data_IF_260997611839
#
_entry.id   IF_260997611839
#
_cell.length_a   1.000
_cell.length_b   1.000
_cell.length_c   1.000
_cell.angle_alpha   90.00
_cell.angle_beta   90.00
_cell.angle_gamma   90.00
#
_symmetry.space_group_name_H-M   'P 1'
#
loop_
_entity.id
_entity.type
_entity.pdbx_description
1 polymer ?
#
# COMPACT_ATOMS: atom_id res chain seq x y z
N UNK A 1 10.52 -35.70 -6.78
CA UNK A 1 9.95 -34.67 -7.45
C UNK A 1 9.26 -33.11 -6.87
N UNK A 2 9.79 -31.92 -6.78
CA UNK A 2 9.18 -31.41 -6.19
C UNK A 2 7.56 -30.72 -7.44
N UNK A 3 6.70 -31.01 -6.84
CA UNK A 3 5.37 -30.52 -7.37
C UNK A 3 5.37 -29.25 -7.75
N UNK A 4 5.84 -28.75 -8.65
CA UNK A 4 6.00 -27.25 -9.03
C UNK A 4 4.77 -27.20 -8.74
N UNK A 5 4.06 -26.54 -7.69
CA UNK A 5 2.91 -25.58 -7.52
C UNK A 5 2.25 -25.06 -8.95
N UNK A 6 0.82 -25.03 -8.88
CA UNK A 6 0.46 -24.37 -9.86
C UNK A 6 0.93 -22.91 -10.33
N UNK A 7 1.32 -22.46 -11.63
CA UNK A 7 1.65 -21.03 -11.59
C UNK A 7 0.07 -20.28 -11.04
N UNK A 8 0.73 -19.05 -10.01
CA UNK A 8 -0.95 -18.51 -9.47
C UNK A 8 -1.29 -17.73 -10.75
N UNK A 9 -2.46 -18.17 -11.17
CA UNK A 9 -2.83 -17.84 -12.28
C UNK A 9 -2.80 -16.50 -12.47
N UNK A 10 -2.72 -15.46 -13.52
CA UNK A 10 -2.78 -14.39 -13.53
C UNK A 10 -4.06 -13.75 -13.30
N UNK A 11 -5.09 -14.32 -13.39
CA UNK A 11 -6.87 -14.35 -13.01
C UNK A 11 -6.59 -13.56 -11.48
N UNK A 12 -5.55 -14.09 -10.58
CA UNK A 12 -5.74 -13.82 -9.60
C UNK A 12 -5.53 -12.32 -9.25
N UNK A 13 -4.79 -12.05 -10.13
CA UNK A 13 -4.13 -10.25 -10.05
C UNK A 13 -4.49 -9.06 -11.00
N UNK A 14 -5.90 -9.80 -11.54
CA UNK A 14 -6.64 -9.16 -12.78
C UNK A 14 -6.99 -7.55 -11.86
N UNK A 15 -7.65 -7.87 -10.67
CA UNK A 15 -8.09 -6.01 -10.17
C UNK A 15 -7.12 -5.43 -9.61
N UNK A 16 -5.93 -5.45 -9.85
CA UNK A 16 -4.28 -4.58 -9.77
C UNK A 16 -3.91 -4.33 -11.12
N UNK A 17 -4.14 -5.67 -12.09
CA UNK A 17 -3.60 -5.50 -13.92
C UNK A 17 -4.51 -4.28 -13.93
N UNK A 18 -5.66 -4.40 -13.88
CA UNK A 18 -7.18 -3.64 -14.17
C UNK A 18 -6.54 -1.93 -13.92
N UNK A 19 -6.43 -1.96 -12.52
CA UNK A 19 -5.93 -0.44 -12.16
C UNK A 19 -5.02 0.28 -12.66
N UNK A 20 -3.67 -0.94 -12.37
CA UNK A 20 -2.66 -0.25 -13.64
C UNK A 20 -2.98 -0.06 -15.08
N UNK A 21 -3.65 -0.76 -15.42
CA UNK A 21 -3.66 -0.49 -17.27
C UNK A 21 -4.67 0.57 -17.06
N UNK A 22 -5.46 1.08 -16.05
CA UNK A 22 -6.52 2.09 -16.00
C UNK A 22 -5.61 3.60 -15.73
N UNK A 23 -4.61 3.13 -14.83
CA UNK A 23 -3.10 4.24 -14.33
C UNK A 23 -2.59 4.70 -15.54
N UNK A 24 -1.78 3.83 -16.46
CA UNK A 24 -1.19 3.93 -18.03
C UNK A 24 -2.04 4.56 -19.06
N UNK A 25 -3.44 4.29 -18.98
CA UNK A 25 -4.57 4.88 -19.91
C UNK A 25 -4.44 6.18 -19.88
N UNK A 26 -4.88 6.49 -18.93
CA UNK A 26 -5.14 7.60 -17.92
C UNK A 26 -3.99 8.68 -18.00
N UNK A 27 -2.58 8.30 -18.06
CA UNK A 27 -1.47 8.92 -18.24
C UNK A 27 -1.26 9.14 -19.92
N UNK A 28 -1.41 8.31 -20.52
CA UNK A 28 -1.34 8.37 -22.54
C UNK A 28 -2.18 9.00 -22.54
N UNK A 29 -3.63 9.37 -22.27
CA UNK A 29 -4.63 10.58 -22.43
C UNK A 29 -4.32 11.83 -22.17
N UNK A 30 -3.74 11.69 -20.93
CA UNK A 30 -2.91 13.27 -20.33
C UNK A 30 -2.04 13.67 -21.70
N UNK A 31 -1.68 13.18 -22.25
CA UNK A 31 -0.81 13.76 -23.46
C UNK A 31 -1.94 14.08 -24.46
N UNK A 32 -2.82 13.59 -25.06
CA UNK A 32 -3.91 14.49 -25.86
C UNK A 32 -4.35 15.48 -26.23
N UNK A 33 -4.37 16.14 -27.44
CA UNK A 33 -4.68 17.57 -27.35
C UNK A 33 -6.33 18.21 -27.32
N UNK A 34 -6.73 16.61 -27.65
CA UNK A 34 -8.33 16.95 -27.81
C UNK A 34 -8.94 17.34 -26.21
N UNK A 35 -9.74 17.87 -25.80
CA UNK A 35 -10.41 18.68 -24.86
C UNK A 35 -11.27 17.07 -24.28
N UNK A 36 -12.15 16.29 -25.41
CA UNK A 36 -12.72 15.31 -25.20
C UNK A 36 -12.19 14.01 -24.62
N UNK A 37 -10.97 13.78 -24.74
CA UNK A 37 -10.04 13.14 -24.46
C UNK A 37 -9.51 13.31 -23.14
N UNK A 38 -9.28 14.68 -22.62
CA UNK A 38 -8.95 14.96 -21.35
C UNK A 38 -10.50 15.12 -20.28
N UNK A 39 -11.26 15.20 -20.38
CA UNK A 39 -12.52 14.83 -19.97
C UNK A 39 -12.57 13.48 -19.71
N UNK A 40 -12.07 12.46 -20.54
CA UNK A 40 -12.40 11.04 -20.04
C UNK A 40 -11.07 10.40 -18.99
N UNK A 41 -10.49 11.21 -18.79
CA UNK A 41 -9.81 10.77 -17.72
C UNK A 41 -10.36 10.39 -16.56
N UNK A 42 -10.97 11.33 -15.91
CA UNK A 42 -11.73 10.44 -14.68
C UNK A 42 -12.60 9.27 -14.66
N UNK A 43 -13.33 8.92 -15.82
CA UNK A 43 -14.06 8.00 -16.41
C UNK A 43 -13.32 6.55 -16.46
N UNK A 44 -12.10 6.75 -17.29
CA UNK A 44 -11.36 5.76 -17.30
C UNK A 44 -11.26 5.41 -15.46
N UNK A 45 -10.33 6.12 -14.73
CA UNK A 45 -10.52 5.58 -13.47
C UNK A 45 -11.52 5.05 -13.10
N UNK A 46 -12.56 5.68 -12.79
CA UNK A 46 -13.60 5.22 -12.16
C UNK A 46 -14.43 3.82 -13.18
N UNK A 47 -14.41 3.69 -14.16
CA UNK A 47 -14.29 2.24 -14.93
C UNK A 47 -13.57 0.87 -14.30
N UNK A 48 -12.42 1.46 -14.54
CA UNK A 48 -11.24 0.89 -14.22
C UNK A 48 -11.70 0.34 -12.35
N UNK A 49 -12.02 1.18 -11.93
CA UNK A 49 -12.23 0.64 -10.41
C UNK A 49 -13.45 0.30 -10.00
N UNK A 50 -14.12 -0.19 -10.84
CA UNK A 50 -15.82 -0.56 -11.23
C UNK A 50 -15.42 -1.87 -11.47
N UNK A 51 -14.40 -1.94 -12.53
CA UNK A 51 -14.69 -3.72 -13.36
C UNK A 51 -13.16 -3.90 -12.46
N UNK A 52 -12.30 -3.53 -11.42
CA UNK A 52 -11.56 -4.75 -10.37
C UNK A 52 -13.04 -4.62 -9.78
N UNK A 53 -13.53 -4.08 -8.81
CA UNK A 53 -14.39 -4.26 -7.80
C UNK A 53 -15.24 -5.77 -8.41
N UNK A 54 -15.74 -5.43 -9.31
CA UNK A 54 -16.28 -6.64 -9.87
C UNK A 54 -15.91 -8.07 -10.46
N UNK A 55 -14.31 -7.75 -10.84
CA UNK A 55 -13.63 -9.24 -10.71
C UNK A 55 -13.36 -9.73 -9.01
N UNK A 56 -13.28 -8.67 -8.26
CA UNK A 56 -13.06 -9.30 -6.97
C UNK A 56 -14.39 -10.11 -6.18
N UNK A 57 -15.42 -9.06 -6.35
CA UNK A 57 -16.11 -10.39 -6.36
C UNK A 57 -17.22 -11.22 -6.80
N UNK A 58 -16.48 -11.19 -7.95
CA UNK A 58 -17.31 -12.55 -8.61
C UNK A 58 -16.35 -13.94 -9.02
N UNK A 59 -14.71 -13.03 -8.69
CA UNK A 59 -13.61 -14.24 -8.45
C UNK A 59 -13.50 -14.32 -6.72
N UNK A 60 -14.03 -14.90 -5.79
CA UNK A 60 -13.44 -14.35 -4.21
C UNK A 60 -12.63 -15.74 -4.43
N UNK A 61 -11.41 -15.58 -3.73
CA UNK A 61 -10.58 -16.80 -3.23
C UNK A 61 -11.13 -18.05 -2.89
N UNK A 62 -10.71 -19.02 -3.95
CA UNK A 62 -10.92 -20.13 -3.29
C UNK A 62 -10.41 -20.69 -1.68
N UNK A 63 -11.37 -20.35 -0.90
CA UNK A 63 -11.27 -20.66 0.62
C UNK A 63 -10.36 -21.72 0.69
N UNK A 64 -8.64 -22.12 0.49
CA UNK A 64 -7.85 -23.34 0.51
C UNK A 64 -7.35 -22.38 1.38
N UNK A 65 -8.15 -22.75 3.05
CA UNK A 65 -7.30 -22.68 4.53
C UNK A 65 -5.98 -23.09 4.11
N UNK A 66 -4.73 -22.76 4.82
CA UNK A 66 -3.31 -22.98 4.60
C UNK A 66 -2.41 -23.66 3.15
N UNK A 67 -3.34 -23.19 1.89
CA UNK A 67 -2.80 -23.40 0.74
C UNK A 67 -2.01 -22.38 0.06
N UNK A 68 -2.15 -21.18 0.69
CA UNK A 68 -1.70 -20.38 -0.07
C UNK A 68 -0.74 -20.12 -1.04
N UNK A 69 -1.34 -20.17 -2.12
CA UNK A 69 -0.37 -20.39 -3.17
C UNK A 69 0.89 -18.85 -3.31
N UNK A 70 1.74 -18.81 -2.82
CA UNK A 70 2.93 -17.79 -2.63
C UNK A 70 3.62 -18.03 -3.67
N UNK A 71 3.12 -16.79 -4.78
CA UNK A 71 4.02 -17.00 -5.92
C UNK A 71 4.62 -15.64 -5.87
N UNK A 72 5.83 -15.54 -5.85
CA UNK A 72 7.01 -14.03 -5.27
C UNK A 72 6.85 -13.18 -4.26
N UNK A 73 5.42 -13.78 -3.07
CA UNK A 73 5.04 -12.91 -1.64
C UNK A 73 4.10 -12.18 -2.08
N UNK A 74 3.26 -12.64 -2.92
CA UNK A 74 1.61 -12.58 -2.40
C UNK A 74 0.94 -13.62 -2.01
N UNK A 75 0.11 -13.17 -1.24
CA UNK A 75 -0.98 -14.07 -0.97
C UNK A 75 -2.25 -13.34 -1.32
N UNK A 76 -3.30 -14.19 -1.35
CA UNK A 76 -5.07 -13.78 -1.34
C UNK A 76 -5.74 -14.28 -0.71
N UNK A 77 -5.66 -13.64 0.82
CA UNK A 77 -6.30 -13.78 1.73
C UNK A 77 -7.75 -13.07 2.31
N UNK A 78 -8.41 -13.40 3.37
CA UNK A 78 -9.64 -12.70 3.32
C UNK A 78 -9.14 -11.14 3.76
N UNK A 79 -8.01 -10.88 4.24
CA UNK A 79 -7.29 -9.32 4.57
C UNK A 79 -6.98 -8.67 3.10
N UNK A 80 -6.74 -9.52 2.44
CA UNK A 80 -5.97 -8.93 0.62
C UNK A 80 -7.28 -8.12 0.39
N UNK A 81 -8.81 -9.29 0.33
CA UNK A 81 -10.04 -9.14 -0.45
C UNK A 81 -10.46 -7.67 0.26
N UNK A 82 -10.58 -7.85 1.50
CA UNK A 82 -11.02 -7.01 2.55
C UNK A 82 -10.42 -4.97 1.91
N UNK A 83 -8.79 -5.25 2.39
CA UNK A 83 -8.16 -4.15 2.03
C UNK A 83 -8.71 -3.71 0.14
N UNK A 84 -8.77 -4.83 -0.45
CA UNK A 84 -8.94 -4.58 -2.31
C UNK A 84 -10.39 -4.28 -1.78
N UNK A 85 -11.61 -4.44 -1.69
CA UNK A 85 -12.87 -3.92 -1.25
C UNK A 85 -12.80 -2.73 -0.96
N UNK A 86 -12.46 -2.34 0.38
CA UNK A 86 -12.57 -0.87 1.04
C UNK A 86 -11.61 0.04 -0.14
N UNK A 87 -10.55 0.03 -0.45
CA UNK A 87 -9.44 0.18 -1.11
C UNK A 87 -9.93 1.10 -2.46
N UNK A 88 -11.14 0.13 -3.38
CA UNK A 88 -11.95 0.58 -4.39
C UNK A 88 -13.74 1.38 -3.92
N UNK A 89 -14.39 1.07 -2.74
CA UNK A 89 -15.20 1.70 -2.55
C UNK A 89 -14.61 2.63 -2.15
N UNK A 90 -13.58 3.37 -1.22
CA UNK A 90 -13.20 4.54 -1.09
C UNK A 90 -12.36 5.11 -1.87
N UNK A 91 -11.76 4.94 -2.94
CA UNK A 91 -11.10 5.04 -4.19
C UNK A 91 -12.23 5.57 -5.12
N UNK A 92 -13.26 5.30 -5.04
CA UNK A 92 -14.55 5.54 -6.10
C UNK A 92 -14.57 6.94 -5.21
N UNK A 93 -15.20 7.38 -4.42
CA UNK A 93 -15.44 8.10 -3.42
C UNK A 93 -14.33 9.29 -3.38
N UNK A 94 -12.90 9.26 -3.24
CA UNK A 94 -12.26 9.94 -3.31
C UNK A 94 -11.98 10.47 -4.43
N UNK A 95 -12.29 9.71 -6.23
CA UNK A 95 -11.90 10.33 -7.36
C UNK A 95 -12.81 11.06 -7.62
N UNK A 96 -14.50 10.67 -7.02
CA UNK A 96 -15.60 11.56 -7.28
C UNK A 96 -15.28 12.53 -6.39
N UNK A 97 -14.34 13.08 -5.43
CA UNK A 97 -14.36 14.21 -4.87
C UNK A 97 -13.15 15.17 -5.56
N UNK A 98 -12.44 14.20 -6.29
CA UNK A 98 -11.18 14.57 -6.51
C UNK A 98 -11.26 14.98 -8.65
N UNK A 99 -12.64 14.81 -8.72
CA UNK A 99 -13.19 14.62 -10.71
C UNK A 99 -12.74 16.04 -11.52
N UNK A 100 -12.70 17.54 -10.20
CA UNK A 100 -12.06 18.68 -11.17
C UNK A 100 -11.37 19.07 -10.69
N UNK A 101 -10.37 18.46 -9.92
CA UNK A 101 -9.59 19.54 -8.59
C UNK A 101 -8.80 19.39 -9.89
N UNK A 102 -7.75 18.74 -10.54
CA UNK A 102 -6.59 19.28 -11.37
C UNK A 102 -6.88 20.15 -12.68
N UNK A 103 -6.01 20.83 -13.03
CA UNK A 103 -6.00 21.55 -14.22
C UNK A 103 -6.07 20.46 -15.47
N UNK A 104 -6.44 20.52 -16.23
CA UNK A 104 -6.66 20.03 -18.09
C UNK A 104 -5.16 19.60 -18.60
N UNK A 105 -4.36 20.51 -17.82
CA UNK A 105 -3.24 19.92 -18.41
C UNK A 105 -2.38 18.94 -17.50
N UNK A 106 -2.69 19.17 -16.52
CA UNK A 106 -2.01 18.23 -15.46
C UNK A 106 -2.94 16.55 -15.02
N UNK A 107 -3.99 16.76 -15.52
CA UNK A 107 -5.33 15.76 -15.53
C UNK A 107 -4.87 14.18 -15.05
N UNK A 108 -4.02 14.02 -16.59
CA UNK A 108 -3.20 12.55 -16.49
C UNK A 108 -2.40 11.88 -15.60
N UNK A 109 -1.13 13.40 -15.52
CA UNK A 109 -0.44 12.88 -14.42
C UNK A 109 -0.86 12.54 -13.02
N UNK A 110 -2.03 13.59 -13.19
CA UNK A 110 -3.19 13.24 -11.41
C UNK A 110 -3.67 12.21 -11.20
N UNK A 111 -4.63 11.68 -12.39
CA UNK A 111 -5.14 10.52 -11.87
C UNK A 111 -4.53 9.12 -12.20
N UNK A 112 -3.17 9.06 -12.97
CA UNK A 112 -2.59 7.78 -13.45
C UNK A 112 -1.74 7.94 -11.91
N UNK A 113 -1.27 9.11 -11.16
CA UNK A 113 -0.69 8.73 -9.71
C UNK A 113 -1.93 8.31 -8.88
N UNK A 114 -2.78 8.90 -9.07
CA UNK A 114 -4.08 8.07 -7.99
C UNK A 114 -4.35 6.87 -8.21
N UNK A 115 -4.55 6.36 -9.59
CA UNK A 115 -4.64 4.99 -9.67
C UNK A 115 -3.41 3.78 -9.30
N UNK A 116 -2.26 4.49 -9.76
CA UNK A 116 -1.23 4.05 -8.91
C UNK A 116 -0.72 3.36 -7.29
N UNK A 117 -1.59 4.80 -6.77
CA UNK A 117 -0.97 4.59 -5.38
C UNK A 117 -2.51 3.47 -4.95
N UNK A 118 -3.81 3.77 -5.19
CA UNK A 118 -4.38 2.49 -5.20
C UNK A 118 -4.05 1.29 -5.51
N UNK A 119 -3.45 1.11 -6.59
CA UNK A 119 -3.00 -0.37 -6.86
C UNK A 119 -1.63 -0.65 -6.17
N UNK A 120 -1.03 0.77 -5.53
CA UNK A 120 -0.12 0.27 -4.16
C UNK A 120 -0.80 -0.47 -2.97
N UNK A 121 -2.06 0.32 -2.48
CA UNK A 121 -2.88 0.05 -1.14
C UNK A 121 -3.70 -1.33 -1.60
N UNK A 122 -3.80 -1.91 -2.56
CA UNK A 122 -4.23 -3.20 -3.08
C UNK A 122 -3.21 -4.35 -2.79
N UNK A 123 -1.87 -4.18 -2.91
CA UNK A 123 -1.29 -4.57 -2.65
C UNK A 123 -0.60 -5.18 -1.60
N UNK A 124 -0.40 -3.67 -0.74
CA UNK A 124 -0.73 -3.54 0.77
C UNK A 124 -1.52 -4.98 1.27
N UNK A 125 -2.44 -5.26 0.66
CA UNK A 125 -3.28 -5.62 1.32
C UNK A 125 -2.73 -7.53 0.59
N UNK A 126 -2.32 -7.35 -0.21
CA UNK A 126 -2.18 -8.97 -0.78
C UNK A 126 -0.29 -9.32 -0.55
N UNK A 127 0.33 -8.39 -0.13
CA UNK A 127 1.83 -8.90 0.40
C UNK A 127 2.10 -9.77 1.25
N UNK A 128 2.56 -10.89 0.87
CA UNK A 128 3.35 -11.55 1.76
C UNK A 128 4.90 -11.68 2.23
N UNK A 129 5.54 -11.14 1.90
CA UNK A 129 6.63 -10.48 1.89
C UNK A 129 7.50 -9.44 2.34
N UNK A 130 8.53 -9.37 3.09
CA UNK A 130 8.66 -8.03 3.65
C UNK A 130 9.26 -6.86 2.45
N UNK A 131 9.49 -7.27 1.17
CA UNK A 131 10.31 -6.83 0.01
C UNK A 131 9.31 -5.97 -0.88
N UNK A 132 7.93 -6.44 -1.11
CA UNK A 132 6.97 -6.53 -1.46
C UNK A 132 5.76 -5.27 -0.49
N UNK A 133 6.02 -5.94 0.35
CA UNK A 133 5.23 -4.96 1.21
C UNK A 133 5.87 -3.78 0.89
N UNK A 134 6.92 -3.81 1.03
CA UNK A 134 8.27 -2.28 1.39
C UNK A 134 7.41 -1.46 0.12
N UNK A 135 7.59 -2.37 -1.21
CA UNK A 135 7.30 -1.78 -2.64
C UNK A 135 5.82 -0.92 -2.66
N UNK A 136 5.26 -2.04 -2.18
CA UNK A 136 3.14 -1.72 -2.21
C UNK A 136 3.13 -0.05 -1.76
N UNK A 137 3.90 -0.29 -0.07
CA UNK A 137 3.98 0.85 0.52
C UNK A 137 4.82 2.38 -0.38
N UNK A 138 5.47 2.00 -1.00
CA UNK A 138 6.27 2.84 -1.86
C UNK A 138 5.52 3.08 -3.14
N UNK A 139 4.55 2.16 -3.54
CA UNK A 139 3.67 2.38 -4.75
C UNK A 139 2.19 3.46 -4.18
N UNK A 140 2.24 3.30 -2.85
CA UNK A 140 1.52 4.32 -2.29
C UNK A 140 2.10 5.57 -2.25
N UNK A 141 3.33 5.59 -1.62
CA UNK A 141 3.95 6.88 -1.04
C UNK A 141 4.54 8.56 -2.39
N UNK A 142 4.94 7.09 -3.37
CA UNK A 142 5.60 7.98 -4.34
C UNK A 142 4.53 8.97 -5.44
N UNK A 143 3.35 8.65 -5.70
CA UNK A 143 2.20 8.88 -6.54
C UNK A 143 1.38 10.03 -5.90
N UNK A 144 1.51 9.77 -4.11
CA UNK A 144 1.18 10.45 -3.19
C UNK A 144 1.93 11.99 -3.29
N UNK A 145 3.10 11.78 -3.21
CA UNK A 145 4.10 12.91 -3.73
C UNK A 145 3.96 14.07 -4.78
N UNK A 146 3.59 12.95 -5.62
CA UNK A 146 3.63 14.24 -6.85
C UNK A 146 1.66 14.65 -6.87
N UNK A 147 1.14 14.13 -6.57
CA UNK A 147 -0.28 14.37 -6.57
C UNK A 147 -0.45 15.29 -5.37
N UNK A 148 0.27 16.11 -4.86
CA UNK A 148 0.21 17.01 -3.56
C UNK A 148 0.86 18.11 -4.50
N UNK A 149 2.06 18.11 -5.25
CA UNK A 149 2.54 18.80 -6.25
C UNK A 149 1.70 19.48 -7.59
N UNK A 150 0.95 18.36 -8.05
CA UNK A 150 -0.30 18.14 -9.36
C UNK A 150 -1.53 19.08 -8.47
N UNK A 151 -1.64 18.82 -7.36
CA UNK A 151 -3.29 19.26 -6.78
C UNK A 151 -3.70 20.82 -7.18
N UNK A 152 -2.32 21.70 -6.62
CA UNK A 152 -2.93 23.45 -7.18
C UNK A 152 -1.44 23.74 -7.35
N UNK A 153 -1.17 24.66 -8.57
CA UNK A 153 -0.19 25.57 -8.41
C UNK A 153 0.14 26.33 -7.60
N UNK A 154 0.61 26.44 -6.47
CA UNK A 154 1.09 27.47 -5.48
C UNK A 154 2.00 27.17 -5.03
N UNK A 155 2.73 27.59 -4.15
CA UNK A 155 4.17 27.59 -3.45
C UNK A 155 4.09 26.99 -2.36
N UNK A 156 2.44 26.84 -1.75
CA UNK A 156 2.20 26.28 -0.29
C UNK A 156 2.10 24.70 -0.47
N UNK A 157 1.38 24.05 -1.87
CA UNK A 157 1.55 22.88 -2.49
C UNK A 157 3.29 22.18 -2.60
N UNK A 158 4.13 23.04 -3.67
CA UNK A 158 5.41 22.79 -3.41
C UNK A 158 5.72 22.36 -2.20
N UNK A 159 5.97 23.39 -0.92
CA UNK A 159 6.65 23.67 0.16
C UNK A 159 5.82 22.09 0.83
N UNK A 160 4.49 21.86 0.43
CA UNK A 160 3.70 20.36 1.50
C UNK A 160 4.58 19.11 0.86
N UNK A 161 4.52 19.49 -0.52
CA UNK A 161 5.40 18.16 -1.26
C UNK A 161 6.57 17.81 -0.93
N UNK A 162 7.26 18.93 -1.04
CA UNK A 162 8.88 18.69 -0.49
C UNK A 162 9.21 18.13 0.86
N UNK A 163 8.46 19.07 1.48
CA UNK A 163 8.58 18.35 3.51
C UNK A 163 7.90 17.38 3.74
N UNK A 164 6.81 16.65 2.75
CA UNK A 164 6.04 15.07 3.08
C UNK A 164 7.37 14.05 2.11
N UNK A 165 7.78 14.85 1.06
CA UNK A 165 8.82 13.60 -0.07
C UNK A 165 9.89 13.29 1.15
N UNK A 166 10.89 14.45 1.77
CA UNK A 166 11.34 13.97 2.58
C UNK A 166 11.58 13.49 3.63
N UNK A 167 10.43 13.67 4.40
CA UNK A 167 10.18 13.18 5.92
C UNK A 167 9.61 11.49 5.87
N UNK A 168 9.03 11.86 4.72
CA UNK A 168 8.41 10.41 3.52
C UNK A 168 10.04 9.14 3.17
N UNK A 169 10.59 9.66 2.65
CA UNK A 169 11.76 9.03 2.31
C UNK A 169 12.87 8.56 3.44
N UNK A 170 12.70 9.45 4.42
CA UNK A 170 13.28 8.81 5.87
C UNK A 170 12.86 7.92 6.47
N UNK A 171 11.15 7.84 6.69
CA UNK A 171 10.62 7.01 7.18
C UNK A 171 10.49 5.77 6.50
N UNK A 172 10.69 5.84 5.30
CA UNK A 172 10.47 5.20 4.21
C UNK A 172 11.91 3.59 4.78
N UNK A 173 13.45 4.73 4.67
CA UNK A 173 14.65 4.32 5.12
C UNK A 173 14.57 3.48 6.41
N UNK A 174 13.93 4.16 7.32
CA UNK A 174 14.06 3.47 8.93
C UNK A 174 13.24 2.40 8.53
N UNK A 175 11.95 2.18 7.98
CA UNK A 175 11.33 1.01 7.59
C UNK A 175 12.14 0.09 6.86
N UNK A 176 12.69 0.39 5.85
CA UNK A 176 13.48 -0.73 4.81
C UNK A 176 14.64 -1.46 6.02
N UNK A 177 15.52 -0.32 6.66
CA UNK A 177 15.90 -1.00 7.94
C UNK A 177 15.74 -2.15 8.44
N UNK A 178 14.81 -1.52 9.21
CA UNK A 178 14.12 -2.53 10.45
C UNK A 178 13.61 -3.97 9.33
N UNK A 179 12.98 -3.79 8.08
CA UNK A 179 12.58 -5.08 7.64
C UNK A 179 13.63 -5.93 6.98
N UNK A 180 15.15 -5.11 6.98
CA UNK A 180 16.06 -5.82 6.69
C UNK A 180 16.86 -6.72 8.14
N UNK A 181 16.13 -6.26 8.91
CA UNK A 181 17.12 -6.74 10.38
C UNK A 181 16.08 -8.00 10.66
N UNK A 182 14.70 -7.59 10.96
CA UNK A 182 13.73 -9.28 10.47
C UNK A 182 13.92 -10.42 9.67
N UNK A 183 14.49 -9.51 8.30
CA UNK A 183 14.53 -10.63 7.44
C UNK A 183 15.85 -11.22 8.34
N UNK A 184 17.20 -10.89 8.35
CA UNK A 184 17.92 -11.59 8.96
C UNK A 184 18.04 -12.27 10.20
N UNK A 185 16.89 -12.03 10.94
CA UNK A 185 16.04 -13.36 12.03
C UNK A 185 15.35 -14.10 11.37
N UNK A 186 14.33 -13.63 10.66
CA UNK A 186 13.58 -14.84 9.97
C UNK A 186 14.51 -15.66 9.11
N UNK A 187 15.29 -15.42 8.52
CA UNK A 187 16.39 -16.58 7.44
C UNK A 187 15.44 -16.37 6.05
N UNK A 188 14.62 -15.80 6.15
CA UNK A 188 13.37 -15.27 4.77
C UNK A 188 12.80 -14.05 4.49
N UNK A 189 12.64 -13.78 3.31
CA UNK A 189 11.76 -12.42 3.16
C UNK A 189 10.25 -12.71 3.31
N UNK A 190 9.56 -14.25 3.58
CA UNK A 190 8.33 -14.39 3.88
C UNK A 190 7.74 -14.22 5.12
N UNK A 191 6.59 -13.76 5.12
CA UNK A 191 5.74 -13.27 6.26
C UNK A 191 4.71 -14.39 6.10
N UNK A 192 5.26 -15.21 6.92
CA UNK A 192 4.73 -16.80 7.29
C UNK A 192 4.86 -17.48 8.58
N UNK A 193 4.26 -18.45 8.49
CA UNK A 193 3.86 -19.45 10.05
C UNK A 193 5.76 -19.38 9.95
N UNK A 194 6.49 -19.70 9.80
CA UNK A 194 7.72 -20.42 10.08
C UNK A 194 8.67 -18.44 10.21
N UNK A 195 9.05 -17.35 9.55
CA UNK A 195 8.73 -16.22 10.20
C UNK A 195 8.41 -16.13 11.52
N UNK A 196 7.22 -15.91 11.80
CA UNK A 196 6.60 -15.68 13.00
C UNK A 196 7.15 -16.71 13.89
N UNK A 197 7.43 -17.76 14.01
CA UNK A 197 7.84 -18.76 14.80
C UNK A 197 9.87 -18.02 15.25
N UNK A 198 10.09 -17.72 14.20
CA UNK A 198 11.91 -17.75 14.45
C UNK A 198 11.44 -16.25 15.02
N UNK A 199 10.89 -15.34 14.73
CA UNK A 199 11.01 -13.75 15.48
C UNK A 199 10.37 -13.61 16.75
N UNK A 200 8.82 -14.81 17.46
CA UNK A 200 8.52 -14.99 18.26
C UNK A 200 9.66 -15.15 19.47
N UNK A 201 10.17 -16.77 18.48
CA UNK A 201 11.46 -17.31 19.26
C UNK A 201 12.35 -16.33 19.99
N UNK A 202 13.16 -15.99 18.87
CA UNK A 202 14.10 -14.65 19.24
C UNK A 202 13.98 -13.85 20.50
N UNK A 203 12.27 -13.01 20.39
CA UNK A 203 11.90 -12.19 21.31
C UNK A 203 11.33 -12.59 22.85
N UNK A 204 11.37 -14.13 22.80
CA UNK A 204 11.47 -14.48 23.95
C UNK A 204 12.21 -15.22 24.61
N UNK A 205 13.64 -14.87 24.22
CA UNK A 205 15.21 -15.10 24.66
C UNK A 205 15.72 -13.86 25.17
N UNK A 206 15.43 -13.05 26.06
CA UNK A 206 16.07 -11.88 25.97
C UNK A 206 17.46 -12.40 26.48
N UNK A 207 18.64 -11.15 26.73
CA UNK A 207 19.91 -11.09 26.30
C UNK A 207 20.52 -11.58 25.55
N UNK A 208 20.57 -12.30 24.01
CA UNK A 208 20.73 -13.08 22.88
C UNK A 208 20.83 -11.39 22.02
N UNK A 209 21.80 -11.86 21.23
CA UNK A 209 22.10 -11.31 19.49
C UNK A 209 20.78 -11.43 19.15
N UNK A 210 19.77 -12.24 18.98
CA UNK A 210 19.02 -12.59 18.02
C UNK A 210 17.51 -11.52 18.80
N UNK A 211 17.76 -11.60 20.12
CA UNK A 211 16.42 -10.61 20.77
C UNK A 211 16.61 -9.05 20.34
N UNK A 212 18.13 -8.78 20.67
CA UNK A 212 18.50 -7.04 20.30
C UNK A 212 18.07 -7.07 18.92
N UNK A 213 18.68 -7.26 18.13
CA UNK A 213 18.42 -7.58 16.80
C UNK A 213 16.23 -7.49 16.26
N UNK A 214 15.92 -8.82 16.58
CA UNK A 214 14.28 -8.64 16.69
C UNK A 214 13.75 -7.26 17.19
N UNK A 215 14.48 -6.97 18.02
CA UNK A 215 13.32 -5.65 19.03
C UNK A 215 13.59 -4.46 17.73
N UNK A 216 15.40 -4.22 17.62
CA UNK A 216 15.13 -3.21 17.07
C UNK A 216 14.56 -3.35 15.65
N UNK A 217 14.91 -4.12 14.81
CA UNK A 217 14.48 -4.42 13.55
C UNK A 217 12.79 -3.94 13.75
N UNK A 218 11.83 -4.78 14.79
CA UNK A 218 10.41 -3.89 15.07
C UNK A 218 10.36 -2.63 15.30
N UNK A 219 11.18 -1.76 16.38
CA UNK A 219 11.23 -1.02 16.65
C UNK A 219 11.37 0.23 15.24
N UNK A 220 12.08 -0.17 14.85
CA UNK A 220 12.17 1.02 12.86
C UNK A 220 11.54 0.30 12.13
N UNK A 221 10.97 -0.92 12.12
CA UNK A 221 9.62 -1.26 11.16
C UNK A 221 8.53 -0.55 11.31
N UNK A 222 7.68 -0.36 12.90
CA UNK A 222 7.04 0.77 13.19
C UNK A 222 7.44 1.61 13.16
N UNK A 223 8.10 2.19 14.07
CA UNK A 223 8.94 3.47 13.64
C UNK A 223 8.86 4.25 12.93
N UNK A 224 9.42 3.56 11.16
CA UNK A 224 8.31 4.28 9.97
C UNK A 224 7.47 4.36 9.81
N UNK A 225 6.66 3.04 10.04
CA UNK A 225 4.83 2.96 9.60
C UNK A 225 4.22 3.96 10.70
N UNK A 226 4.81 4.28 11.78
CA UNK A 226 4.12 5.33 12.57
C UNK A 226 4.06 6.28 12.01
N UNK A 227 5.33 7.00 10.94
CA UNK A 227 4.70 8.21 10.06
C UNK A 227 3.89 8.44 9.23
N UNK A 228 3.71 6.99 8.82
CA UNK A 228 2.84 6.75 7.47
C UNK A 228 0.90 7.06 8.14
N UNK A 229 1.26 6.61 9.44
CA UNK A 229 -0.19 6.47 10.29
C UNK A 229 -0.41 8.31 10.40
N UNK A 230 0.67 9.02 10.27
CA UNK A 230 0.63 10.21 11.31
C UNK A 230 0.66 10.35 12.28
N UNK A 231 0.69 8.98 13.30
CA UNK A 231 0.95 8.88 14.91
C UNK A 231 1.81 9.74 15.39
N UNK A 232 1.38 10.39 16.44
CA UNK A 232 2.50 10.31 17.56
C UNK A 232 3.88 9.75 18.21
N UNK A 233 5.16 10.29 18.24
CA UNK A 233 5.25 11.79 17.79
C UNK A 233 5.38 12.42 16.37
N UNK A 234 5.30 10.92 15.38
CA UNK A 234 6.15 11.75 13.73
C UNK A 234 5.27 12.46 13.33
N UNK A 235 4.37 13.37 13.79
CA UNK A 235 3.36 13.63 13.07
C UNK A 235 3.22 14.99 12.82
N UNK A 236 4.54 15.51 12.67
CA UNK A 236 4.64 17.00 12.63
C UNK A 236 4.40 17.47 11.05
N UNK A 237 4.18 16.91 9.95
CA UNK A 237 4.73 16.93 9.17
C UNK A 237 2.50 16.90 8.54
N UNK A 238 1.92 16.81 9.48
CA UNK A 238 0.54 16.32 9.04
C UNK A 238 -0.37 18.02 8.69
N UNK A 239 -0.10 19.11 9.58
CA UNK A 239 -0.64 20.18 9.56
C UNK A 239 -0.21 21.16 8.09
N UNK A 240 1.24 20.73 8.16
CA UNK A 240 1.53 21.87 7.10
C UNK A 240 0.96 21.13 5.60
N UNK A 241 1.16 19.45 5.76
CA UNK A 241 0.67 18.99 4.18
C UNK A 241 -0.53 18.97 4.27
N UNK A 242 -1.80 19.19 5.15
CA UNK A 242 -2.77 18.65 4.89
C UNK A 242 -3.02 20.42 4.01
N UNK A 243 -2.86 21.29 5.18
CA UNK A 243 -2.88 22.99 4.11
C UNK A 243 -2.79 23.15 3.10
N UNK A 244 -1.24 22.52 2.68
CA UNK A 244 -0.78 22.65 1.44
C UNK A 244 -1.09 21.88 0.05
N UNK A 245 -1.75 21.14 0.26
CA UNK A 245 -2.89 20.02 -0.31
C UNK A 245 -3.96 20.54 -0.50
N UNK A 246 -4.33 19.87 -1.99
CA UNK A 246 -5.86 20.60 -2.50
C UNK A 246 -7.12 19.42 -1.70
N UNK A 247 -8.38 20.05 -1.17
CA UNK A 247 -8.96 19.21 -0.16
C UNK A 247 -9.33 18.17 -0.44
N UNK A 248 -9.32 17.79 -1.82
CA UNK A 248 -9.47 16.23 -2.23
C UNK A 248 -8.47 15.49 -2.23
N UNK A 249 -7.23 15.85 -2.24
CA UNK A 249 -5.80 14.89 -1.92
C UNK A 249 -5.87 15.08 -0.67
N UNK A 250 -6.07 16.27 0.28
CA UNK A 250 -6.30 16.20 2.12
C UNK A 250 -6.88 14.67 2.14
N UNK A 251 -8.33 14.67 1.70
CA UNK A 251 -8.80 13.77 1.52
C UNK A 251 -8.54 12.00 1.46
N UNK A 252 -7.62 12.08 0.16
CA UNK A 252 -6.95 11.22 -0.45
C UNK A 252 -5.80 10.50 0.80
N UNK A 253 -5.00 11.52 1.03
CA UNK A 253 -3.86 11.01 2.34
C UNK A 253 -4.82 11.02 3.91
N UNK A 254 -5.58 11.33 3.78
CA UNK A 254 -6.78 11.26 5.42
C UNK A 254 -6.56 9.43 5.15
N UNK A 255 -6.96 9.08 4.19
CA UNK A 255 -7.15 7.80 3.95
C UNK A 255 -5.94 6.19 3.00
N UNK A 256 -5.73 6.66 2.29
CA UNK A 256 -5.26 5.57 1.65
C UNK A 256 -3.77 5.41 2.29
N UNK A 257 -2.23 6.47 2.54
CA UNK A 257 -1.32 5.72 3.07
C UNK A 257 -1.63 5.63 4.45
N UNK A 258 -2.56 6.23 5.28
CA UNK A 258 -3.08 5.75 7.02
C UNK A 258 -3.15 4.04 6.63
N UNK A 259 -4.53 3.84 5.68
CA UNK A 259 -4.99 2.48 5.49
C UNK A 259 -3.56 1.63 5.12
N UNK A 260 -3.04 1.85 4.58
CA UNK A 260 -1.56 1.56 4.01
C UNK A 260 -0.31 0.93 5.08
N UNK A 261 -0.41 1.85 5.88
CA UNK A 261 0.55 2.03 7.29
C UNK A 261 -0.24 0.65 8.16
N UNK A 262 -1.68 1.29 8.51
CA UNK A 262 -1.91 0.16 9.27
C UNK A 262 -1.89 -1.19 8.48
N UNK A 263 -2.26 -1.66 7.96
CA UNK A 263 -2.44 -3.12 7.32
C UNK A 263 -0.74 -3.77 7.80
N UNK A 264 0.21 -2.71 6.95
CA UNK A 264 1.21 -3.16 7.01
C UNK A 264 1.75 -3.17 8.82
N UNK A 265 1.47 -2.56 9.82
CA UNK A 265 1.48 -2.88 10.92
C UNK A 265 0.79 -3.82 11.69
N UNK A 266 -0.30 -4.69 11.20
CA UNK A 266 -0.95 -5.23 11.76
C UNK A 266 -0.55 -6.71 11.28
N UNK A 267 -0.16 -6.47 9.78
CA UNK A 267 1.46 -7.54 9.33
C UNK A 267 2.39 -7.89 10.46
N UNK A 268 2.85 -7.02 10.67
CA UNK A 268 3.96 -6.88 11.45
C UNK A 268 3.71 -7.07 12.89
N UNK A 269 3.21 -6.96 13.58
CA UNK A 269 2.55 -7.22 14.88
C UNK A 269 1.79 -8.75 15.07
N UNK A 270 1.78 -9.45 14.36
CA UNK A 270 1.42 -10.90 13.94
C UNK A 270 3.06 -11.61 14.27
N UNK A 271 3.94 -11.19 13.51
CA UNK A 271 5.26 -11.93 13.87
C UNK A 271 5.93 -11.56 15.20
N UNK A 272 5.17 -11.11 16.52
CA UNK A 272 5.23 -10.84 17.87
C UNK A 272 4.82 -11.90 18.86
N UNK A 273 4.26 -13.08 17.78
CA UNK A 273 3.38 -14.38 18.66
C UNK A 273 2.15 -13.85 19.17
N UNK A 274 1.18 -12.51 18.42
CA UNK A 274 -0.19 -12.43 18.69
C UNK A 274 -0.97 -13.48 17.97
N UNK A 275 -0.97 -14.44 19.12
CA UNK A 275 -2.04 -16.04 18.28
C UNK A 275 -3.30 -15.43 18.99
N UNK A 276 -4.26 -15.27 18.18
CA UNK A 276 -6.05 -15.73 19.19
C UNK A 276 -5.95 -17.31 19.06
N UNK A 277 -6.35 -17.62 20.61
CA UNK A 277 -6.58 -18.65 20.90
C UNK A 277 -7.17 -19.92 20.24
N UNK A 278 -7.83 -19.48 19.02
CA UNK A 278 -9.03 -20.15 17.98
C UNK A 278 -8.08 -20.13 16.98
N UNK A 279 -7.75 -21.02 15.95
CA UNK A 279 -6.85 -21.39 14.74
C UNK A 279 -6.78 -20.19 13.87
N UNK A 280 -5.50 -19.77 13.35
CA UNK A 280 -5.71 -18.90 12.61
C UNK A 280 -5.93 -17.37 12.76
N UNK A 281 -4.73 -16.38 12.54
CA UNK A 281 -5.25 -14.93 12.64
C UNK A 281 -6.36 -15.44 11.38
N UNK A 282 -7.27 -14.15 12.26
CA UNK A 282 -9.03 -14.16 11.90
C UNK A 282 -9.00 -14.20 10.34
N UNK A 283 -7.75 -13.04 9.41
CA UNK A 283 -7.41 -13.00 7.78
C UNK A 283 -6.29 -13.53 7.65
N UNK A 284 -5.89 -14.77 8.15
CA UNK A 284 -4.83 -16.11 7.30
C UNK A 284 -6.35 -17.46 7.70
#
# INVERSE_FOLDING_TARGET
MESIAPPVSIVSLLPELIIVAAGCAALLLGQAKARGALAAIPWVGLLGMVAAGLVVKFNPPEANFGQVEIFGGLSFDYLADFVRLSTLIMGIVLLLSAWSEPSESDSGEFFSMFLFAVAGLMLVGSSSNFFLLFLAIELVSVPTYVMIALSRRSPKAIEACTKYFYLGALAAAVTAYGFSLLFGVAGSARIDADAIFRISEALATPGTAAYAIATVGIVLSIGGLLFKIAAVPLHFYVADVYEGAASPVSGFLGFVPKFAGMIAIIKLVALTGWQTTSGGLFWM
#
